data_IF_625483677118
#
_entry.id   IF_625483677118
#
_cell.length_a   1.000
_cell.length_b   1.000
_cell.length_c   1.000
_cell.angle_alpha   90.00
_cell.angle_beta   90.00
_cell.angle_gamma   90.00
#
_symmetry.space_group_name_H-M   'P 1'
#
loop_
_entity.id
_entity.type
_entity.pdbx_description
1 polymer ?
#
# COMPACT_ATOMS: atom_id res chain seq x y z
N UNK A 1 -1.35 -17.11 8.74
CA UNK A 1 -0.03 -17.39 8.28
C UNK A 1 0.35 -18.62 8.24
N UNK A 2 0.37 -19.32 9.57
CA UNK A 2 0.56 -20.75 9.73
C UNK A 2 -0.37 -21.80 9.43
N UNK A 3 -1.46 -21.39 9.36
CA UNK A 3 -2.39 -22.74 9.16
C UNK A 3 -3.15 -22.86 7.77
N UNK A 4 -2.83 -21.74 7.08
CA UNK A 4 -2.90 -21.93 5.57
C UNK A 4 -1.50 -22.06 4.92
N UNK A 5 -0.35 -22.48 5.33
CA UNK A 5 0.68 -22.11 5.13
C UNK A 5 1.50 -20.86 3.99
N UNK A 6 0.97 -20.07 4.87
CA UNK A 6 1.19 -18.44 3.73
C UNK A 6 2.38 -18.03 4.08
N UNK A 7 3.40 -17.81 3.69
CA UNK A 7 4.66 -17.27 3.92
C UNK A 7 4.63 -16.03 4.05
N UNK A 8 4.33 -15.07 3.47
CA UNK A 8 3.90 -13.46 2.98
C UNK A 8 2.64 -13.28 2.37
N UNK A 9 2.19 -11.64 3.05
CA UNK A 9 1.31 -11.02 2.58
C UNK A 9 1.62 -10.01 2.00
N UNK A 10 0.89 -10.00 0.39
CA UNK A 10 1.28 -8.84 -0.09
C UNK A 10 -0.43 -8.31 -0.54
N UNK A 11 0.11 -6.76 0.55
CA UNK A 11 -1.10 -5.70 0.64
C UNK A 11 -0.87 -4.49 0.12
N UNK A 12 -1.85 -3.31 0.40
CA UNK A 12 -1.80 -2.30 -0.08
C UNK A 12 -0.93 -1.42 1.02
N UNK A 13 0.12 -0.46 0.94
CA UNK A 13 0.67 0.04 1.87
C UNK A 13 -0.67 1.30 2.28
N UNK A 14 -1.14 1.88 2.06
CA UNK A 14 -2.56 2.86 2.00
C UNK A 14 -3.11 2.71 1.42
N UNK A 15 -4.60 3.72 2.08
CA UNK A 15 -5.58 3.99 0.84
C UNK A 15 -5.37 4.50 -0.19
N UNK A 16 -4.17 5.50 -0.29
CA UNK A 16 -3.90 5.74 -1.63
C UNK A 16 -2.58 5.87 -2.05
N UNK A 17 -2.24 6.75 -3.13
CA UNK A 17 -0.45 6.88 -3.46
C UNK A 17 -0.07 8.11 -2.45
N UNK A 18 -0.56 8.81 -1.97
CA UNK A 18 0.00 9.84 -1.37
C UNK A 18 -1.17 10.60 -0.16
N UNK A 19 -0.28 11.42 0.87
CA UNK A 19 -1.20 12.29 1.54
C UNK A 19 -0.71 13.48 1.56
N UNK A 20 -1.64 14.66 1.75
CA UNK A 20 -0.96 15.85 1.87
C UNK A 20 -0.64 16.10 3.39
N UNK A 21 0.31 17.23 3.67
CA UNK A 21 1.23 16.79 5.02
C UNK A 21 -0.32 17.22 5.90
N UNK A 22 -0.63 16.24 7.33
CA UNK A 22 -1.33 16.60 8.46
C UNK A 22 -2.99 15.70 8.03
N UNK A 23 -2.64 15.56 6.67
CA UNK A 23 -3.95 14.98 5.87
C UNK A 23 -4.11 12.97 6.27
N UNK A 24 -2.83 11.95 7.06
CA UNK A 24 -3.16 11.04 7.46
C UNK A 24 -3.64 10.37 8.28
N UNK A 25 -5.51 10.12 7.66
CA UNK A 25 -6.21 10.14 9.26
C UNK A 25 -6.64 8.66 8.63
N UNK A 26 -6.24 7.76 8.07
CA UNK A 26 -6.39 6.08 8.40
C UNK A 26 -5.07 5.60 8.04
N UNK A 27 -4.99 5.01 9.14
CA UNK A 27 -3.17 3.95 8.79
C UNK A 27 -3.78 2.66 9.51
N UNK A 28 -5.07 2.08 9.13
CA UNK A 28 -5.48 0.33 9.75
C UNK A 28 -4.13 -0.62 8.78
N UNK A 29 -3.94 -0.07 7.34
CA UNK A 29 -2.78 -0.92 6.27
C UNK A 29 -2.04 -1.36 7.29
N UNK A 30 -1.50 -0.31 8.16
CA UNK A 30 0.14 -0.60 8.74
C UNK A 30 -0.15 -1.29 9.81
N UNK A 31 -1.03 -0.56 10.90
CA UNK A 31 -0.98 -0.81 12.01
C UNK A 31 -1.28 -1.95 12.44
N UNK A 32 -2.07 -2.42 12.17
CA UNK A 32 -2.57 -4.08 12.20
C UNK A 32 -0.98 -5.09 12.32
N UNK A 33 -0.31 -4.69 11.38
CA UNK A 33 1.30 -5.48 11.77
C UNK A 33 2.18 -4.99 13.03
N UNK A 34 1.87 -3.99 13.40
CA UNK A 34 2.66 -3.22 14.32
C UNK A 34 1.51 -4.51 15.49
N UNK A 35 0.46 -4.90 15.70
CA UNK A 35 -0.59 -5.14 16.74
C UNK A 35 0.06 -6.91 16.83
N UNK A 36 0.05 -7.08 15.69
CA UNK A 36 0.70 -8.71 15.56
C UNK A 36 2.42 -9.13 15.14
N UNK A 37 2.99 -8.01 15.69
CA UNK A 37 4.26 -7.83 16.07
C UNK A 37 4.73 -8.80 14.25
N UNK A 38 4.61 -8.35 13.34
CA UNK A 38 4.84 -8.96 12.39
C UNK A 38 6.43 -7.39 11.47
N UNK A 39 7.17 -8.52 10.76
CA UNK A 39 7.85 -7.19 10.05
C UNK A 39 7.33 -7.38 8.74
N UNK A 40 7.13 -5.97 8.43
CA UNK A 40 6.71 -5.56 7.52
C UNK A 40 7.56 -4.77 6.04
N UNK A 41 7.70 -4.45 4.86
CA UNK A 41 8.39 -3.58 3.84
C UNK A 41 7.43 -3.36 3.36
N UNK A 42 7.59 -1.86 2.93
CA UNK A 42 7.02 -1.12 1.87
C UNK A 42 7.76 -1.07 0.81
N UNK A 43 7.29 -0.79 -0.38
CA UNK A 43 8.23 -0.97 -1.70
C UNK A 43 7.21 -0.54 -2.96
N UNK A 44 8.10 0.32 -4.00
CA UNK A 44 7.44 0.61 -4.74
C UNK A 44 6.85 -0.28 -5.66
N UNK A 45 5.68 0.00 -6.46
CA UNK A 45 5.51 -1.09 -7.61
C UNK A 45 5.38 -0.95 -8.94
N UNK A 46 6.57 -0.12 -9.29
CA UNK A 46 6.40 0.74 -10.32
C UNK A 46 5.55 1.29 -11.10
N UNK A 47 4.53 1.33 -11.01
CA UNK A 47 3.80 2.14 -10.84
C UNK A 47 3.50 3.74 -10.58
N UNK A 48 3.63 4.13 -11.34
CA UNK A 48 2.99 5.87 -10.84
C UNK A 48 1.38 6.34 -10.95
N UNK A 49 0.85 7.00 -9.65
CA UNK A 49 -0.61 8.12 -10.51
C UNK A 49 -0.44 8.55 -11.91
N UNK A 50 -1.23 8.37 -12.73
CA UNK A 50 -1.59 8.79 -13.88
C UNK A 50 -2.59 9.75 -14.09
N UNK A 51 -3.49 10.88 -13.93
CA UNK A 51 -4.19 11.66 -13.98
C UNK A 51 -5.11 11.51 -14.68
N UNK A 52 -4.62 11.02 -15.69
CA UNK A 52 -5.43 10.69 -17.04
C UNK A 52 -6.96 9.17 -16.84
N UNK A 53 -5.77 8.34 -16.30
CA UNK A 53 -6.60 6.82 -15.36
C UNK A 53 -6.93 7.19 -14.20
N UNK A 54 -5.79 7.33 -13.50
CA UNK A 54 -6.79 7.14 -12.02
C UNK A 54 -7.61 8.40 -11.68
N UNK A 55 -8.95 7.95 -12.20
CA UNK A 55 -9.73 9.69 -12.16
C UNK A 55 -10.88 8.83 -10.41
N UNK A 56 -10.81 10.09 -10.13
CA UNK A 56 -11.75 9.70 -8.66
C UNK A 56 -13.32 8.89 -9.03
N UNK A 57 -13.43 7.91 -8.30
CA UNK A 57 -14.59 7.26 -8.98
C UNK A 57 -16.18 8.09 -8.28
N UNK A 58 -17.02 8.53 -9.26
CA UNK A 58 -17.67 9.28 -8.77
C UNK A 58 -18.66 8.16 -8.24
N UNK A 59 -19.25 7.73 -8.56
CA UNK A 59 -20.18 6.47 -8.24
C UNK A 59 -20.08 5.87 -6.72
N UNK A 60 -18.97 6.12 -6.33
CA UNK A 60 -18.38 4.85 -5.26
C UNK A 60 -19.18 5.57 -4.02
N UNK A 61 -20.38 4.85 -3.01
CA UNK A 61 -20.19 5.34 -1.71
C UNK A 61 -19.41 5.03 -0.63
N UNK A 62 -18.87 5.66 -0.01
CA UNK A 62 -18.49 5.12 1.82
C UNK A 62 -19.05 4.23 2.76
N UNK A 63 -18.44 3.69 2.85
CA UNK A 63 -19.13 2.73 3.94
C UNK A 63 -19.13 3.49 5.13
N UNK A 64 -18.34 4.44 5.85
CA UNK A 64 -18.36 5.04 6.61
C UNK A 64 -18.10 6.33 6.81
N UNK A 65 -18.13 7.20 8.18
CA UNK A 65 -17.40 8.60 7.60
C UNK A 65 -15.76 8.67 7.73
N UNK A 66 -15.48 7.74 7.73
CA UNK A 66 -13.91 7.64 7.89
C UNK A 66 -13.61 7.65 6.25
N UNK A 67 -13.87 6.30 5.99
CA UNK A 67 -14.06 6.17 4.30
C UNK A 67 -14.58 6.97 3.48
N UNK A 68 -15.16 7.84 3.87
CA UNK A 68 -15.86 9.32 3.35
C UNK A 68 -14.78 10.38 3.37
N UNK A 69 -13.86 10.63 4.58
CA UNK A 69 -13.10 11.24 5.02
C UNK A 69 -11.47 10.77 3.67
N UNK A 70 -11.04 9.74 3.73
CA UNK A 70 -9.89 9.55 2.77
C UNK A 70 -10.52 9.54 1.42
N UNK A 71 -11.77 9.07 1.23
CA UNK A 71 -11.72 8.79 -0.02
C UNK A 71 -12.26 10.52 -0.55
N UNK A 72 -12.70 11.70 -0.02
CA UNK A 72 -12.68 12.73 -0.24
C UNK A 72 -11.30 13.95 -0.80
N UNK A 73 -9.86 12.60 0.18
CA UNK A 73 -8.67 13.50 0.31
C UNK A 73 -7.86 13.18 -1.07
N UNK A 74 -8.52 12.54 -2.21
CA UNK A 74 -7.86 12.06 -3.58
C UNK A 74 -7.95 13.12 -4.14
N UNK A 75 -6.96 13.68 -4.84
CA UNK A 75 -7.02 14.34 -6.19
C UNK A 75 -6.24 13.90 -7.24
N UNK A 76 -6.34 13.69 -8.55
CA UNK A 76 -5.61 13.08 -9.43
C UNK A 76 -4.60 14.11 -10.00
N UNK A 77 -5.20 15.03 -10.22
CA UNK A 77 -3.76 16.60 -10.38
C UNK A 77 -2.83 16.67 -9.27
N UNK A 78 -2.90 16.57 -8.26
CA UNK A 78 -2.16 17.10 -7.22
C UNK A 78 -1.36 15.51 -7.29
N UNK A 79 -1.81 14.11 -7.40
CA UNK A 79 -0.98 13.30 -6.82
C UNK A 79 -0.45 12.59 -8.43
N UNK A 80 -0.56 13.37 -9.64
CA UNK A 80 -0.48 13.05 -10.53
C UNK A 80 1.28 12.64 -10.38
N UNK A 81 1.82 11.70 -10.85
CA UNK A 81 3.11 11.07 -10.80
C UNK A 81 3.78 10.22 -9.41
N UNK A 82 3.09 10.40 -8.60
CA UNK A 82 3.62 9.71 -7.28
C UNK A 82 3.55 8.59 -7.52
N UNK A 83 4.70 8.01 -6.65
CA UNK A 83 4.62 6.21 -6.75
C UNK A 83 3.77 5.87 -5.97
N UNK A 84 3.15 4.52 -6.74
CA UNK A 84 2.28 3.98 -5.98
C UNK A 84 2.67 2.62 -5.60
N UNK A 85 2.41 2.06 -4.24
CA UNK A 85 3.32 1.52 -2.74
C UNK A 85 2.82 0.10 -2.60
N UNK A 86 3.44 -0.83 -2.16
CA UNK A 86 2.52 -1.95 -1.93
C UNK A 86 3.48 -2.18 -0.42
N UNK A 87 2.88 -3.06 0.43
CA UNK A 87 3.36 -3.83 1.59
C UNK A 87 3.70 -5.18 1.43
N UNK A 88 4.47 -5.93 1.72
CA UNK A 88 5.02 -7.09 2.18
C UNK A 88 5.27 -7.02 3.65
N UNK A 89 4.20 -8.46 4.09
CA UNK A 89 4.41 -8.94 5.32
C UNK A 89 4.90 -10.10 5.55
N UNK A 90 5.82 -10.60 6.74
CA UNK A 90 6.11 -12.34 7.28
C UNK A 90 5.71 -12.47 8.42
N UNK A 91 6.46 -13.59 8.55
CA UNK A 91 5.89 -14.30 9.92
C UNK A 91 6.52 -13.17 11.02
N UNK A 92 6.28 -13.45 12.50
CA UNK A 92 6.62 -12.85 13.25
C UNK A 92 8.29 -13.55 13.46
N UNK A 93 9.49 -12.40 13.88
CA UNK A 93 10.71 -13.15 13.90
C UNK A 93 11.47 -13.62 12.48
N UNK A 94 11.08 -13.37 11.28
CA UNK A 94 11.31 -13.45 9.87
C UNK A 94 12.01 -12.45 9.32
N UNK A 95 12.38 -11.31 9.78
CA UNK A 95 13.14 -10.17 9.13
C UNK A 95 13.85 -10.22 7.94
N UNK A 96 14.83 -10.92 8.42
CA UNK A 96 15.33 -11.22 6.93
C UNK A 96 14.91 -11.63 5.93
N UNK A 97 13.81 -12.58 6.13
CA UNK A 97 13.02 -13.44 5.00
C UNK A 97 12.54 -12.32 4.25
N UNK A 98 11.68 -11.41 5.08
CA UNK A 98 10.93 -10.16 4.27
C UNK A 98 11.42 -9.37 3.68
N UNK A 99 12.69 -9.07 4.09
CA UNK A 99 13.99 -8.08 2.96
C UNK A 99 13.92 -8.74 1.93
N UNK A 100 14.80 -10.08 2.24
CA UNK A 100 14.62 -10.80 1.03
C UNK A 100 13.78 -11.25 -0.13
N UNK A 101 12.72 -11.46 0.12
CA UNK A 101 11.39 -11.33 -0.73
C UNK A 101 11.02 -10.35 -1.13
N UNK A 102 11.70 -8.81 -0.33
CA UNK A 102 10.56 -7.71 -0.76
C UNK A 102 12.28 -7.39 -2.24
N UNK A 103 12.97 -7.69 -1.46
CA UNK A 103 14.18 -7.31 -2.92
C UNK A 103 13.48 -8.25 -4.28
N UNK A 104 13.23 -9.46 -4.24
CA UNK A 104 12.70 -10.39 -5.02
C UNK A 104 11.49 -9.35 -6.00
N UNK A 105 10.69 -9.20 -5.24
CA UNK A 105 9.29 -8.99 -5.49
C UNK A 105 9.74 -7.03 -6.03
N UNK A 106 10.71 -6.19 -5.73
CA UNK A 106 11.57 -5.33 -6.04
C UNK A 106 11.68 -5.26 -7.35
N UNK A 107 12.56 -6.66 -7.71
CA UNK A 107 13.30 -6.80 -8.83
C UNK A 107 12.14 -7.24 -10.47
N UNK A 108 10.95 -8.17 -9.86
CA UNK A 108 10.24 -8.58 -11.15
C UNK A 108 9.80 -7.09 -10.80
N UNK A 109 9.25 -5.95 -10.33
CA UNK A 109 8.29 -5.03 -10.89
C UNK A 109 8.89 -4.18 -11.40
N UNK A 110 10.39 -4.13 -11.20
CA UNK A 110 11.38 -3.11 -11.88
C UNK A 110 11.56 -3.53 -13.49
N UNK A 111 11.62 -4.79 -13.44
CA UNK A 111 11.30 -5.60 -14.91
C UNK A 111 10.50 -5.15 -15.84
N UNK A 112 9.13 -5.14 -15.40
CA UNK A 112 8.11 -4.84 -15.67
C UNK A 112 7.73 -3.39 -16.28
N UNK A 113 8.81 -2.89 -15.61
CA UNK A 113 8.75 -1.59 -15.67
C UNK A 113 9.32 -0.52 -17.04
N UNK A 114 10.84 -1.43 -17.39
CA UNK A 114 11.39 -1.55 -18.89
C UNK A 114 10.72 -2.06 -19.75
#
# INVERSE_FOLDING_TARGET
MKQRGVDFILCPAYVGAGVLQGGAKYWGYTSIWNILDQPAVILPSGLKVDKAIDLREETYKPRDEQDEIEWKAYDAELFDGMPICLQLVGKHFHDEEVIQAAKLVDLVLKDFAT
#
